data_IF_952025282820
#
_entry.id   IF_952025282820
#
_cell.length_a   1.000
_cell.length_b   1.000
_cell.length_c   1.000
_cell.angle_alpha   90.00
_cell.angle_beta   90.00
_cell.angle_gamma   90.00
#
_symmetry.space_group_name_H-M   'P 1'
#
loop_
_entity.id
_entity.type
_entity.pdbx_description
1 polymer ?
#
# COMPACT_ATOMS: atom_id res chain seq x y z
N UNK A 1 13.16 24.00 -43.85
CA UNK A 1 12.49 24.53 -42.45
C UNK A 1 11.75 23.37 -41.98
N UNK A 2 12.75 22.75 -41.22
CA UNK A 2 12.71 21.31 -40.65
C UNK A 2 11.44 20.91 -39.43
N UNK A 3 10.91 19.74 -40.01
CA UNK A 3 9.52 19.40 -38.93
C UNK A 3 9.75 18.95 -37.43
N UNK A 4 8.99 20.18 -36.62
CA UNK A 4 9.19 19.03 -34.83
C UNK A 4 8.26 18.00 -34.81
N UNK A 5 9.64 17.00 -34.82
CA UNK A 5 8.82 15.69 -34.79
C UNK A 5 8.81 15.38 -33.42
N UNK A 6 7.66 15.31 -33.05
CA UNK A 6 6.47 14.81 -31.65
C UNK A 6 7.46 13.11 -31.89
N UNK A 7 8.13 13.07 -30.61
CA UNK A 7 8.77 12.21 -30.20
C UNK A 7 8.03 11.11 -29.81
N UNK A 8 7.29 10.16 -30.45
CA UNK A 8 6.73 9.14 -29.82
C UNK A 8 7.31 8.27 -28.96
N UNK A 9 7.24 8.01 -27.98
CA UNK A 9 7.99 6.99 -27.07
C UNK A 9 7.82 5.72 -27.81
N UNK A 10 8.39 5.03 -28.51
CA UNK A 10 8.19 3.97 -28.92
C UNK A 10 8.78 2.54 -27.36
N UNK A 11 7.79 2.14 -26.83
CA UNK A 11 8.14 1.70 -25.72
C UNK A 11 9.06 -0.07 -25.94
N UNK A 12 10.26 -0.36 -25.20
CA UNK A 12 11.25 -1.15 -25.60
C UNK A 12 10.43 -2.74 -25.81
N UNK A 13 10.56 -3.34 -26.91
CA UNK A 13 9.17 -4.86 -27.26
C UNK A 13 10.33 -5.76 -26.58
N UNK A 14 10.25 -6.15 -25.09
CA UNK A 14 10.46 -7.14 -24.34
C UNK A 14 9.23 -8.55 -23.85
N UNK A 15 10.00 -9.45 -24.53
CA UNK A 15 8.44 -10.72 -24.32
C UNK A 15 7.21 -10.61 -23.37
N UNK A 16 6.38 -10.49 -23.79
CA UNK A 16 4.76 -9.65 -23.11
C UNK A 16 4.50 -10.65 -22.31
N UNK A 17 5.04 -12.32 -21.70
CA UNK A 17 4.61 -13.19 -20.84
C UNK A 17 5.29 -12.97 -19.64
N UNK A 18 6.46 -12.78 -19.65
CA UNK A 18 7.26 -12.50 -18.14
C UNK A 18 6.90 -11.25 -17.78
N UNK A 19 7.10 -10.27 -18.21
CA UNK A 19 6.83 -9.01 -17.57
C UNK A 19 5.83 -8.45 -16.70
N UNK A 20 4.54 -9.48 -17.20
CA UNK A 20 3.37 -9.01 -16.06
C UNK A 20 3.22 -10.28 -15.57
N UNK A 21 3.77 -11.26 -15.19
CA UNK A 21 3.93 -12.47 -14.23
C UNK A 21 4.50 -11.49 -12.71
N UNK A 22 5.01 -10.86 -12.44
CA UNK A 22 5.71 -10.08 -11.53
C UNK A 22 4.62 -9.38 -10.83
N UNK A 23 3.56 -7.97 -11.50
CA UNK A 23 2.63 -7.85 -10.92
C UNK A 23 1.64 -8.58 -10.31
N UNK A 24 1.22 -9.78 -11.31
CA UNK A 24 0.61 -10.47 -11.05
C UNK A 24 0.45 -11.61 -9.66
N UNK A 25 1.28 -11.85 -9.79
CA UNK A 25 1.81 -12.44 -8.29
C UNK A 25 2.15 -11.63 -6.79
N UNK A 26 2.41 -9.87 -7.12
CA UNK A 26 2.13 -9.10 -5.91
C UNK A 26 0.90 -9.18 -5.63
N UNK A 27 -0.48 -9.19 -6.96
CA UNK A 27 -1.47 -8.95 -6.76
C UNK A 27 -2.36 -10.40 -6.27
N UNK A 28 -1.86 -11.70 -6.67
CA UNK A 28 -2.22 -12.65 -6.22
C UNK A 28 -2.20 -13.04 -4.78
N UNK A 29 -1.19 -12.33 -4.18
CA UNK A 29 -0.63 -12.21 -2.52
C UNK A 29 -1.34 -11.63 -1.84
N UNK A 30 -1.83 -10.27 -2.51
CA UNK A 30 -3.58 -9.12 -2.04
C UNK A 30 -4.84 -10.22 -1.73
N UNK A 31 -4.89 -11.28 -3.28
CA UNK A 31 -5.79 -12.17 -2.77
C UNK A 31 -5.70 -13.86 -2.19
N UNK A 32 -4.65 -13.90 -1.14
CA UNK A 32 -4.25 -14.56 -0.59
C UNK A 32 -4.34 -13.88 0.99
N UNK A 33 -4.50 -12.79 0.95
CA UNK A 33 -4.80 -12.16 2.27
C UNK A 33 -6.66 -12.67 2.91
N UNK A 34 -7.36 -13.09 1.68
CA UNK A 34 -8.55 -13.05 1.58
C UNK A 34 -8.71 -15.12 2.24
N UNK A 35 -7.45 -15.89 1.38
CA UNK A 35 -7.65 -16.92 2.02
C UNK A 35 -6.87 -17.05 3.00
N UNK A 36 -6.18 -16.44 3.94
CA UNK A 36 -5.69 -16.29 4.82
C UNK A 36 -6.61 -15.92 6.02
N UNK A 37 -7.63 -15.00 5.46
CA UNK A 37 -8.38 -14.90 6.43
C UNK A 37 -9.69 -16.16 6.78
N UNK A 38 -9.74 -17.20 5.38
CA UNK A 38 -9.99 -18.32 5.58
C UNK A 38 -9.32 -19.74 6.62
N UNK A 39 -8.35 -19.35 6.21
CA UNK A 39 -7.01 -20.23 6.81
C UNK A 39 -7.27 -20.18 8.45
N UNK A 40 -7.28 -18.82 9.38
CA UNK A 40 -7.68 -18.29 10.75
C UNK A 40 -9.35 -18.77 10.82
N UNK A 41 -9.93 -19.59 10.05
CA UNK A 41 -11.05 -20.29 10.28
C UNK A 41 -11.18 -21.71 11.79
N UNK A 42 -9.54 -22.33 11.72
CA UNK A 42 -9.45 -23.25 12.45
C UNK A 42 -9.56 -23.59 13.63
N UNK A 43 -9.48 -22.59 14.51
CA UNK A 43 -9.36 -22.74 16.39
C UNK A 43 -10.30 -21.47 16.75
N UNK A 44 -11.55 -20.87 16.53
CA UNK A 44 -12.22 -20.12 17.08
C UNK A 44 -13.48 -20.74 16.95
N UNK A 45 -13.72 -21.93 17.73
CA UNK A 45 -14.87 -22.48 17.63
C UNK A 45 -15.87 -21.48 18.74
N UNK A 46 -15.33 -20.46 19.16
CA UNK A 46 -15.95 -19.64 19.88
C UNK A 46 -16.96 -18.38 20.19
N UNK A 47 -16.96 -17.96 18.94
CA UNK A 47 -17.47 -16.52 17.97
C UNK A 47 -18.73 -17.14 17.33
N UNK A 48 -19.47 -16.15 17.64
CA UNK A 48 -21.01 -15.61 17.43
C UNK A 48 -21.17 -16.40 15.75
N UNK A 49 -22.33 -16.57 15.15
CA UNK A 49 -22.39 -16.18 13.62
C UNK A 49 -22.52 -14.67 13.60
N UNK A 50 -22.80 -13.86 13.89
CA UNK A 50 -22.84 -12.75 13.90
C UNK A 50 -21.55 -12.06 13.32
N UNK A 51 -20.51 -12.20 14.63
CA UNK A 51 -19.35 -11.42 14.98
C UNK A 51 -18.19 -11.98 13.20
N UNK A 52 -18.63 -13.57 13.24
CA UNK A 52 -18.34 -14.00 11.72
C UNK A 52 -18.12 -13.19 10.52
N UNK A 53 -19.58 -12.86 10.50
CA UNK A 53 -20.42 -12.18 9.28
C UNK A 53 -19.70 -11.07 8.94
N UNK A 54 -19.54 -9.76 10.05
CA UNK A 54 -19.18 -8.21 10.30
C UNK A 54 -17.88 -8.66 10.12
N UNK A 55 -16.77 -9.73 10.47
CA UNK A 55 -15.11 -9.52 9.98
C UNK A 55 -15.28 -10.14 8.42
N UNK A 56 -16.12 -11.03 7.98
CA UNK A 56 -15.90 -11.48 7.06
C UNK A 56 -16.44 -10.57 5.97
N UNK A 57 -17.43 -9.76 6.39
CA UNK A 57 -17.75 -8.55 5.31
C UNK A 57 -16.62 -7.19 5.36
N UNK A 58 -15.94 -6.64 6.47
CA UNK A 58 -14.57 -6.06 6.35
C UNK A 58 -13.46 -6.50 4.99
N UNK A 59 -12.98 -8.00 5.61
CA UNK A 59 -12.41 -8.34 5.11
C UNK A 59 -12.27 -8.66 3.57
N UNK A 60 -13.54 -9.23 3.06
CA UNK A 60 -14.46 -8.85 2.08
C UNK A 60 -14.21 -7.76 1.05
N UNK A 61 -14.67 -6.29 1.93
CA UNK A 61 -14.41 -4.72 1.08
C UNK A 61 -13.33 -4.53 1.00
N UNK A 62 -12.17 -5.12 2.07
CA UNK A 62 -10.89 -5.27 2.08
C UNK A 62 -10.47 -5.47 0.79
N UNK A 63 -10.63 -6.77 0.38
CA UNK A 63 -10.13 -7.44 -0.38
C UNK A 63 -10.56 -6.85 -2.23
N UNK A 64 -11.93 -6.38 -2.24
CA UNK A 64 -12.48 -5.51 -3.34
C UNK A 64 -11.97 -4.15 -3.46
N UNK A 65 -11.29 -3.63 -2.28
CA UNK A 65 -10.85 -2.45 -2.47
C UNK A 65 -9.47 -2.45 -3.23
N UNK A 66 -8.41 -3.69 -2.68
CA UNK A 66 -7.37 -3.88 -3.40
C UNK A 66 -7.56 -4.35 -4.82
N UNK A 67 -8.47 -5.21 -5.14
CA UNK A 67 -8.85 -5.80 -6.64
C UNK A 67 -8.78 -4.52 -7.25
N UNK A 68 -9.48 -3.65 -6.74
CA UNK A 68 -9.80 -2.14 -7.56
C UNK A 68 -8.88 -1.27 -7.42
N UNK A 69 -8.24 -0.94 -6.49
CA UNK A 69 -6.91 -0.14 -6.81
C UNK A 69 -5.72 -0.82 -7.88
N UNK A 70 -5.81 -1.99 -7.79
CA UNK A 70 -5.00 -2.81 -8.73
C UNK A 70 -4.92 -2.97 -10.11
N UNK A 71 -6.58 -3.51 -10.33
CA UNK A 71 -7.48 -3.41 -11.93
C UNK A 71 -7.07 -2.15 -12.06
N UNK A 72 -7.32 -1.22 -11.25
CA UNK A 72 -7.02 0.14 -12.25
C UNK A 72 -6.09 0.84 -13.02
N UNK A 73 -4.90 0.04 -11.83
CA UNK A 73 -3.22 0.51 -12.22
C UNK A 73 -3.31 -0.40 -13.72
N UNK A 74 -3.77 -1.53 -13.65
CA UNK A 74 -2.99 -2.16 -14.67
C UNK A 74 -3.87 -1.64 -15.87
N UNK A 75 -5.85 -1.32 -15.72
CA UNK A 75 -6.14 -0.58 -17.11
C UNK A 75 -5.64 0.53 -17.51
N UNK A 76 -4.94 1.40 -16.32
CA UNK A 76 -4.43 2.49 -16.81
C UNK A 76 -2.84 2.51 -17.21
N UNK A 77 -1.96 1.42 -17.03
CA UNK A 77 -1.45 0.89 -17.90
C UNK A 77 -0.93 0.02 -19.11
N UNK A 78 -1.88 -0.61 -19.37
CA UNK A 78 -2.43 -1.15 -20.18
C UNK A 78 -2.65 -0.07 -21.78
N UNK A 79 -4.03 0.96 -21.38
CA UNK A 79 -4.16 1.61 -22.10
C UNK A 79 -3.12 2.91 -22.30
N UNK A 80 -1.87 2.94 -21.75
CA UNK A 80 -0.94 4.30 -21.66
C UNK A 80 -1.52 5.79 -20.88
N UNK A 81 -2.61 5.33 -20.11
CA UNK A 81 -3.07 6.48 -19.78
C UNK A 81 -2.47 6.64 -18.61
N UNK A 82 -1.31 6.64 -18.07
CA UNK A 82 -0.61 6.61 -16.92
C UNK A 82 -0.63 8.50 -16.35
N UNK A 83 -0.78 8.93 -15.70
CA UNK A 83 -0.82 10.07 -15.45
C UNK A 83 0.53 10.63 -15.64
N UNK A 84 0.99 11.49 -15.91
CA UNK A 84 2.76 11.95 -15.96
C UNK A 84 2.72 13.59 -15.99
N UNK A 85 1.58 14.27 -15.65
CA UNK A 85 1.76 15.69 -15.35
C UNK A 85 1.71 16.28 -13.92
N UNK A 86 2.31 17.26 -13.23
CA UNK A 86 2.43 17.04 -11.86
C UNK A 86 1.04 17.66 -11.46
N UNK A 87 -0.08 18.32 -12.19
CA UNK A 87 -1.08 18.59 -11.81
C UNK A 87 -2.26 17.87 -12.05
N UNK A 88 -2.03 16.67 -12.59
CA UNK A 88 -2.81 15.41 -12.84
C UNK A 88 -2.44 14.70 -11.69
N UNK A 89 -1.21 14.60 -10.94
CA UNK A 89 -0.63 13.55 -9.88
C UNK A 89 -1.49 14.30 -8.72
N UNK A 90 -1.61 16.05 -8.55
CA UNK A 90 -1.94 16.57 -7.68
C UNK A 90 -3.44 16.78 -7.73
N UNK A 91 -4.14 16.68 -8.81
CA UNK A 91 -5.62 16.18 -8.91
C UNK A 91 -6.33 14.99 -8.52
N UNK A 92 -5.39 13.79 -8.25
CA UNK A 92 -5.78 12.91 -8.22
C UNK A 92 -6.02 12.25 -6.66
N UNK A 93 -4.81 12.90 -6.15
CA UNK A 93 -4.19 13.14 -4.82
C UNK A 93 -5.20 14.07 -3.91
N UNK A 94 -5.88 15.09 -4.32
CA UNK A 94 -7.05 15.77 -3.96
C UNK A 94 -8.31 15.10 -4.13
N UNK A 95 -8.35 14.65 -5.47
CA UNK A 95 -10.05 13.47 -5.65
C UNK A 95 -9.68 12.86 -4.69
N UNK A 96 -8.65 11.92 -4.15
CA UNK A 96 -8.44 11.17 -3.10
C UNK A 96 -9.33 11.19 -2.03
N UNK A 97 -8.63 12.50 -1.35
CA UNK A 97 -8.95 13.07 0.12
C UNK A 97 -10.58 13.14 -0.09
N UNK A 98 -11.06 13.85 -1.20
CA UNK A 98 -12.06 13.95 -1.03
C UNK A 98 -13.34 12.72 -1.01
N UNK A 99 -12.80 11.93 -2.10
CA UNK A 99 -13.33 10.41 -1.74
C UNK A 99 -13.49 9.76 -0.50
N UNK A 100 -12.02 9.95 -0.13
CA UNK A 100 -11.94 9.18 1.45
C UNK A 100 -12.69 9.98 2.43
N UNK A 101 -12.94 11.31 2.55
CA UNK A 101 -14.16 12.42 3.25
C UNK A 101 -15.59 11.80 3.08
N UNK A 102 -15.98 11.90 1.84
CA UNK A 102 -17.49 10.96 1.44
C UNK A 102 -17.46 10.00 1.93
N UNK A 103 -16.88 9.06 2.13
CA UNK A 103 -17.07 7.84 2.22
C UNK A 103 -16.82 7.72 3.90
N UNK A 104 -16.03 8.23 4.63
CA UNK A 104 -16.08 8.19 5.95
C UNK A 104 -17.31 9.19 6.59
N UNK A 105 -17.63 10.29 5.73
CA UNK A 105 -18.95 10.79 6.11
C UNK A 105 -20.53 10.20 5.94
N UNK A 106 -20.63 9.44 5.25
CA UNK A 106 -21.88 8.42 4.68
C UNK A 106 -22.29 7.92 5.79
N UNK A 107 -23.40 7.16 6.53
CA UNK A 107 -23.84 6.31 6.84
C UNK A 107 -23.84 5.10 6.12
N UNK A 108 -23.78 3.85 6.77
CA UNK A 108 -23.44 2.23 6.41
C UNK A 108 -25.11 2.04 6.19
N UNK A 109 -26.02 2.10 6.95
CA UNK A 109 -27.32 2.02 7.00
C UNK A 109 -28.15 2.18 5.36
N UNK A 110 -27.93 3.83 5.40
CA UNK A 110 -28.59 4.70 4.79
C UNK A 110 -28.24 4.27 3.71
N UNK A 111 -26.72 5.02 3.49
CA UNK A 111 -26.46 5.13 1.84
C UNK A 111 -24.96 4.05 1.57
N UNK A 112 -25.14 2.63 1.80
CA UNK A 112 -24.32 1.53 1.44
C UNK A 112 -23.89 1.34 0.29
N UNK A 113 -24.57 1.75 -1.03
CA UNK A 113 -24.10 1.86 -2.81
C UNK A 113 -23.63 2.81 -2.60
N UNK A 114 -23.45 4.13 -2.21
CA UNK A 114 -22.77 5.20 -2.13
C UNK A 114 -21.34 5.30 -1.81
N UNK A 115 -21.43 4.58 -0.24
CA UNK A 115 -20.55 4.54 0.21
C UNK A 115 -19.63 3.35 -0.19
N UNK A 116 -19.85 2.13 -0.82
CA UNK A 116 -19.36 1.18 -1.52
C UNK A 116 -18.32 1.98 -2.92
N UNK A 117 -19.14 2.86 -3.44
CA UNK A 117 -19.03 3.68 -4.68
C UNK A 117 -17.75 4.96 -4.03
N UNK A 118 -18.12 5.32 -2.91
CA UNK A 118 -16.73 6.29 -2.90
C UNK A 118 -15.89 5.62 -2.64
N UNK A 119 -15.63 4.35 -2.10
CA UNK A 119 -14.58 3.46 -1.53
C UNK A 119 -13.94 3.33 -2.97
N UNK A 120 -14.62 2.67 -3.84
CA UNK A 120 -14.19 2.23 -4.89
C UNK A 120 -13.47 2.69 -5.65
N UNK A 121 -14.35 4.53 -5.77
CA UNK A 121 -13.52 5.23 -6.21
C UNK A 121 -12.19 5.59 -6.10
N UNK A 122 -12.29 6.13 -4.36
CA UNK A 122 -10.75 5.94 -4.27
C UNK A 122 -9.95 4.73 -4.01
N UNK A 123 -10.13 3.61 -4.05
CA UNK A 123 -9.28 2.63 -4.58
C UNK A 123 -8.50 2.79 -5.61
N UNK A 124 -9.50 3.27 -7.09
CA UNK A 124 -9.60 3.57 -8.46
C UNK A 124 -8.35 4.46 -8.42
N UNK A 125 -8.67 5.77 -7.69
CA UNK A 125 -7.64 6.72 -7.56
C UNK A 125 -6.46 6.69 -7.07
N UNK A 126 -6.38 5.65 -6.45
CA UNK A 126 -4.88 5.44 -5.75
C UNK A 126 -4.09 3.89 -6.63
N UNK A 127 -5.28 3.98 -7.77
CA UNK A 127 -4.68 2.77 -8.53
C UNK A 127 -4.21 3.43 -9.71
N UNK A 128 -3.79 4.94 -10.14
CA UNK A 128 -3.62 5.44 -10.87
C UNK A 128 -2.27 6.04 -9.87
N UNK A 129 -1.95 6.41 -9.11
CA UNK A 129 -1.16 6.48 -8.21
C UNK A 129 0.41 4.98 -8.15
N UNK A 130 -0.31 4.14 -8.54
CA UNK A 130 0.40 2.87 -8.40
C UNK A 130 0.64 2.73 -9.73
N UNK A 131 -0.42 3.30 -10.73
CA UNK A 131 0.40 3.12 -11.93
C UNK A 131 1.59 3.98 -12.66
N UNK A 132 1.57 4.75 -11.81
CA UNK A 132 2.65 5.44 -12.37
C UNK A 132 4.07 5.11 -11.85
N UNK A 133 3.76 4.21 -11.00
CA UNK A 133 5.22 3.46 -9.72
C UNK A 133 5.43 2.49 -11.02
N UNK A 134 4.34 1.82 -11.11
CA UNK A 134 4.81 0.37 -12.33
C UNK A 134 5.15 1.43 -13.56
N UNK A 135 5.26 2.20 -13.89
CA UNK A 135 5.70 2.83 -15.12
C UNK A 135 7.25 3.27 -14.69
N UNK A 136 7.45 3.59 -13.57
CA UNK A 136 8.98 4.40 -13.25
C UNK A 136 9.82 3.40 -13.16
N UNK A 137 9.36 2.47 -12.19
CA UNK A 137 10.09 0.86 -12.43
C UNK A 137 10.73 0.39 -13.25
N UNK A 138 9.27 0.19 -14.46
CA UNK A 138 9.29 -0.63 -15.69
C UNK A 138 10.73 0.16 -15.98
N UNK A 139 10.74 1.02 -16.35
CA UNK A 139 11.48 1.84 -17.33
C UNK A 139 13.46 1.84 -16.70
N UNK A 140 12.99 1.81 -15.41
CA UNK A 140 14.61 1.57 -14.63
C UNK A 140 14.84 -0.03 -14.56
N UNK A 141 14.03 -0.74 -14.97
CA UNK A 141 14.54 -2.25 -14.91
C UNK A 141 13.98 -2.82 -14.08
N UNK A 142 13.25 -2.12 -12.80
CA UNK A 142 13.36 -3.06 -11.47
C UNK A 142 11.53 -3.48 -10.99
N UNK A 143 10.99 -3.50 -11.77
CA UNK A 143 9.44 -4.11 -11.92
C UNK A 143 9.58 -5.41 -11.28
N UNK A 144 10.46 -6.23 -10.80
CA UNK A 144 10.57 -7.52 -9.73
C UNK A 144 10.35 -6.50 -8.29
N UNK A 145 10.97 -5.70 -8.26
CA UNK A 145 11.03 -5.10 -6.57
C UNK A 145 9.52 -4.82 -6.45
N UNK A 146 8.44 -4.25 -6.73
CA UNK A 146 7.17 -4.47 -6.69
C UNK A 146 6.38 -5.80 -6.18
N UNK A 147 6.59 -6.88 -6.83
CA UNK A 147 6.35 -7.94 -6.48
C UNK A 147 6.51 -8.17 -5.44
N UNK A 148 7.55 -8.48 -5.36
CA UNK A 148 8.73 -8.39 -3.77
C UNK A 148 8.35 -7.70 -2.39
N UNK A 149 7.85 -6.69 -3.04
CA UNK A 149 7.28 -5.54 -2.38
C UNK A 149 5.78 -5.90 -1.51
N UNK A 150 5.40 -6.47 -2.89
CA UNK A 150 4.41 -7.19 -2.22
C UNK A 150 3.61 -8.31 -1.58
N UNK A 151 4.83 -9.21 -1.65
CA UNK A 151 5.03 -10.42 -1.37
C UNK A 151 5.09 -10.05 0.17
N UNK A 152 6.00 -9.62 0.83
CA UNK A 152 6.92 -8.73 2.00
C UNK A 152 5.41 -8.25 2.36
N UNK A 153 4.43 -7.62 1.88
CA UNK A 153 3.44 -6.76 2.77
C UNK A 153 2.49 -7.49 2.96
N UNK A 154 2.09 -8.76 2.20
CA UNK A 154 1.27 -9.42 2.64
C UNK A 154 1.50 -10.51 3.36
N UNK A 155 3.08 -10.85 3.57
CA UNK A 155 3.45 -11.70 4.48
C UNK A 155 3.64 -10.77 6.07
N UNK A 156 3.59 -9.36 6.01
CA UNK A 156 3.48 -8.67 7.07
C UNK A 156 1.73 -8.31 7.46
N UNK A 157 0.98 -8.54 6.48
CA UNK A 157 -0.30 -9.06 6.93
C UNK A 157 -0.71 -9.67 7.55
N UNK A 158 -0.45 -10.97 6.81
CA UNK A 158 -0.80 -12.51 7.75
C UNK A 158 -0.05 -12.36 8.75
N UNK A 159 0.87 -12.35 9.11
CA UNK A 159 1.93 -12.18 10.53
C UNK A 159 1.30 -11.45 11.27
N UNK A 160 0.51 -10.12 11.29
CA UNK A 160 -0.44 -9.76 12.25
C UNK A 160 -1.45 -9.99 12.40
N UNK A 161 -2.23 -10.85 11.26
CA UNK A 161 -3.65 -10.91 11.37
C UNK A 161 -3.44 -12.79 12.61
N UNK A 162 -2.61 -13.22 12.51
CA UNK A 162 -2.35 -14.54 13.26
C UNK A 162 -1.77 -14.45 14.62
N UNK A 163 -0.75 -12.78 15.04
CA UNK A 163 -0.86 -12.36 15.80
C UNK A 163 -2.64 -12.08 17.08
N UNK A 164 -2.94 -11.33 16.13
CA UNK A 164 -4.71 -11.44 16.72
C UNK A 164 -5.36 -12.14 16.99
N UNK A 165 -5.12 -13.34 16.01
CA UNK A 165 -6.38 -14.39 16.12
C UNK A 165 -5.68 -14.66 17.63
N UNK A 166 -4.35 -14.79 17.64
CA UNK A 166 -3.80 -15.76 19.18
C UNK A 166 -3.72 -15.30 20.10
N UNK A 167 -4.02 -13.77 20.41
CA UNK A 167 -3.88 -12.90 21.07
C UNK A 167 -5.21 -12.26 21.01
N UNK A 168 -6.30 -12.03 22.11
CA UNK A 168 -7.47 -11.89 21.56
C UNK A 168 -7.76 -10.41 22.44
N UNK A 169 -7.12 -11.19 23.89
CA UNK A 169 -7.18 -10.90 25.46
C UNK A 169 -6.41 -9.07 25.24
N UNK A 170 -5.34 -9.16 24.67
CA UNK A 170 -4.24 -7.81 24.56
C UNK A 170 -4.47 -7.04 24.15
N UNK A 171 -4.65 -5.53 24.51
CA UNK A 171 -4.94 -4.41 24.61
C UNK A 171 -4.06 -3.65 23.75
N UNK A 172 -4.38 -3.35 22.34
CA UNK A 172 -3.62 -2.34 22.08
C UNK A 172 -3.82 -1.13 21.38
N UNK A 173 -5.26 -1.09 21.90
CA UNK A 173 -6.07 0.35 21.56
C UNK A 173 -5.74 1.37 22.08
N UNK A 174 -4.58 1.60 23.49
CA UNK A 174 -3.86 2.21 23.74
C UNK A 174 -2.43 2.52 22.58
N UNK A 175 -2.39 2.27 22.24
CA UNK A 175 -1.38 2.61 21.03
C UNK A 175 -2.10 3.90 19.69
N UNK A 176 -3.77 4.09 19.67
CA UNK A 176 -4.24 4.82 19.20
C UNK A 176 -3.03 6.30 19.17
N UNK A 177 -3.22 6.75 20.02
CA UNK A 177 -2.32 8.17 20.17
C UNK A 177 -1.18 8.24 19.80
N UNK A 178 -0.17 7.12 20.06
CA UNK A 178 1.15 7.20 19.48
C UNK A 178 0.97 7.24 17.82
N UNK A 179 0.22 6.53 17.42
CA UNK A 179 0.70 5.77 16.38
C UNK A 179 0.04 6.74 15.30
N UNK A 180 -1.42 7.73 15.82
CA UNK A 180 -1.55 8.59 15.10
C UNK A 180 -0.46 9.96 15.16
N UNK A 181 0.33 10.31 16.47
CA UNK A 181 1.36 11.18 16.32
C UNK A 181 2.56 10.61 15.18
N UNK A 182 2.99 9.40 15.53
CA UNK A 182 3.97 8.84 14.21
C UNK A 182 3.53 9.43 12.83
N UNK A 183 2.03 8.82 12.52
CA UNK A 183 1.31 9.49 11.35
C UNK A 183 1.54 10.81 11.12
N UNK A 184 1.27 11.75 11.40
CA UNK A 184 1.58 12.60 11.88
C UNK A 184 3.02 12.96 11.88
N UNK A 185 4.14 12.60 12.40
CA UNK A 185 5.52 12.71 11.98
C UNK A 185 6.07 12.22 11.42
N UNK A 186 5.94 11.21 10.23
CA UNK A 186 5.56 10.82 9.08
C UNK A 186 5.58 11.62 7.52
N UNK A 187 4.20 12.18 8.37
CA UNK A 187 4.02 13.57 7.39
C UNK A 187 4.80 14.82 6.83
N UNK A 188 4.79 15.02 7.82
CA UNK A 188 6.01 16.03 8.37
C UNK A 188 7.54 15.69 7.95
N UNK A 189 7.53 14.69 8.37
CA UNK A 189 8.93 13.97 8.12
C UNK A 189 8.99 13.84 6.62
N UNK A 190 8.25 13.45 5.57
CA UNK A 190 7.86 13.63 4.14
C UNK A 190 7.97 15.24 3.99
N UNK A 191 7.72 15.96 3.76
CA UNK A 191 7.47 17.04 3.71
C UNK A 191 8.76 17.83 3.69
N UNK A 192 9.48 18.00 5.40
CA UNK A 192 10.84 18.20 5.40
C UNK A 192 11.75 17.62 4.18
N UNK A 193 11.90 16.13 4.14
CA UNK A 193 12.49 15.22 3.04
C UNK A 193 12.64 15.98 1.51
N UNK A 194 11.22 16.42 1.13
CA UNK A 194 11.11 17.02 -0.19
C UNK A 194 12.11 18.78 -0.09
N UNK A 195 11.90 19.00 1.59
CA UNK A 195 12.63 20.52 0.99
C UNK A 195 13.92 20.30 1.02
N UNK A 196 14.69 19.18 1.50
CA UNK A 196 16.05 19.32 2.12
C UNK A 196 17.13 17.96 0.95
N UNK A 197 15.92 17.33 1.17
CA UNK A 197 16.43 15.64 -0.21
C UNK A 197 17.72 15.00 0.61
N UNK A 198 17.74 15.21 1.50
CA UNK A 198 18.69 13.75 2.40
C UNK A 198 18.04 12.41 2.26
N UNK A 199 19.07 11.92 1.65
CA UNK A 199 19.55 10.62 1.42
C UNK A 199 19.22 9.22 3.01
N UNK A 200 20.26 9.95 4.12
CA UNK A 200 19.96 9.37 5.14
C UNK A 200 18.38 9.49 5.95
N UNK A 201 18.12 10.62 5.97
CA UNK A 201 16.49 11.02 6.12
C UNK A 201 15.47 10.17 5.07
N UNK A 202 15.89 9.82 3.88
CA UNK A 202 15.10 9.32 3.21
C UNK A 202 14.95 8.17 3.53
N UNK A 203 16.03 7.21 4.01
CA UNK A 203 15.79 6.01 4.19
C UNK A 203 15.52 5.75 5.50
N UNK A 204 15.88 6.70 6.65
CA UNK A 204 15.14 6.46 8.00
C UNK A 204 13.71 6.61 8.32
N UNK A 205 13.30 7.82 7.09
CA UNK A 205 11.41 7.97 6.74
C UNK A 205 11.11 6.07 6.31
N UNK A 206 11.90 5.69 5.37
CA UNK A 206 11.34 4.51 4.98
C UNK A 206 10.96 3.40 5.85
N UNK A 207 11.96 2.93 7.08
CA UNK A 207 12.28 2.48 8.24
C UNK A 207 11.34 2.71 8.98
N UNK A 208 11.05 3.87 9.31
CA UNK A 208 10.45 4.51 10.82
C UNK A 208 8.61 4.20 9.93
N UNK A 209 8.56 4.20 9.00
CA UNK A 209 6.90 4.03 7.75
C UNK A 209 6.54 3.11 7.73
N UNK A 210 7.56 1.75 8.00
CA UNK A 210 6.92 0.51 7.73
C UNK A 210 6.50 0.22 9.14
N UNK A 211 7.69 0.17 9.99
CA UNK A 211 7.06 -0.09 11.01
C UNK A 211 5.82 0.85 12.04
N UNK A 212 5.79 2.01 11.40
CA UNK A 212 4.31 2.40 12.18
C UNK A 212 3.10 1.91 11.45
N UNK A 213 3.01 1.88 10.13
CA UNK A 213 1.98 1.21 9.24
C UNK A 213 1.92 -0.11 9.87
N UNK A 214 2.33 -1.11 10.05
CA UNK A 214 2.54 -2.72 10.65
C UNK A 214 2.05 -2.26 12.15
N UNK A 215 2.30 -1.46 12.91
CA UNK A 215 1.72 -1.62 14.48
C UNK A 215 0.35 -1.09 13.98
N UNK A 216 0.16 -0.20 13.16
CA UNK A 216 -1.62 0.60 12.94
C UNK A 216 -2.05 -0.81 12.07
N UNK A 217 -1.81 -1.37 11.83
CA UNK A 217 -2.40 -2.36 11.03
C UNK A 217 -2.77 -3.47 12.06
N UNK A 218 -1.99 -3.61 13.00
CA UNK A 218 -2.16 -4.22 14.11
C UNK A 218 -3.29 -3.73 15.08
N UNK A 219 -3.25 -2.50 14.98
CA UNK A 219 -4.36 -1.79 15.79
C UNK A 219 -5.87 -1.70 15.21
N UNK A 220 -5.36 -1.73 13.46
CA UNK A 220 -6.75 -1.38 13.52
C UNK A 220 -7.72 -3.01 13.26
N UNK A 221 -6.87 -4.13 13.24
CA UNK A 221 -7.14 -5.72 13.22
C UNK A 221 -7.76 -5.73 14.25
N UNK A 222 -7.13 -5.33 15.50
CA UNK A 222 -7.93 -5.46 16.67
C UNK A 222 -9.17 -4.68 16.94
N UNK A 223 -8.84 -3.91 16.38
CA UNK A 223 -10.14 -2.79 16.74
C UNK A 223 -11.50 -3.14 15.91
N UNK A 224 -11.74 -3.38 14.59
CA UNK A 224 -12.23 -4.89 13.72
C UNK A 224 -13.02 -6.16 14.87
N UNK A 225 -11.93 -6.60 15.42
CA UNK A 225 -12.15 -7.97 16.11
C UNK A 225 -13.04 -7.65 17.26
N UNK A 226 -12.60 -6.35 18.02
CA UNK A 226 -13.84 -5.97 19.44
C UNK A 226 -14.86 -5.54 18.80
N UNK A 227 -14.81 -4.42 18.00
CA UNK A 227 -16.46 -3.55 17.47
C UNK A 227 -17.18 -4.95 16.83
N UNK A 228 -16.71 -6.15 16.04
CA UNK A 228 -17.14 -7.30 15.65
C UNK A 228 -17.63 -8.22 16.60
N UNK A 229 -17.05 -8.31 18.01
CA UNK A 229 -17.75 -8.89 19.23
C UNK A 229 -18.48 -8.32 19.74
N UNK A 230 -18.50 -7.12 19.60
CA UNK A 230 -20.12 -6.30 20.35
C UNK A 230 -21.41 -6.59 19.68
N UNK A 231 -21.87 -6.80 20.95
CA UNK A 231 -23.67 -7.42 20.95
C UNK A 231 -24.09 -5.91 20.03
N UNK A 232 -25.12 -6.95 18.89
CA UNK A 232 -26.42 -6.40 18.07
C UNK A 232 -27.39 -5.73 19.39
N UNK A 233 -27.68 -4.10 19.20
CA UNK A 233 -28.24 -3.28 19.67
C UNK A 233 -30.00 -4.15 19.20
N UNK A 234 -30.62 -4.33 20.56
CA UNK A 234 -32.33 -4.81 20.30
C UNK A 234 -32.80 -3.47 18.94
N UNK A 235 -33.92 -4.03 18.77
CA UNK A 235 -34.29 -3.41 17.61
C UNK A 235 -34.89 -1.78 17.86
N UNK A 236 -34.51 -0.27 17.67
CA UNK A 236 -34.92 0.38 18.10
C UNK A 236 -34.36 0.90 19.16
N UNK A 237 -33.01 0.48 19.77
CA UNK A 237 -32.35 0.96 20.45
C UNK A 237 -30.86 1.97 19.58
N UNK A 238 -31.07 2.96 20.13
CA UNK A 238 -29.42 3.80 19.44
C UNK A 238 -28.21 3.68 20.66
N UNK A 239 -27.35 3.03 20.62
CA UNK A 239 -26.22 3.57 21.15
C UNK A 239 -26.27 5.21 21.16
N UNK A 240 -25.86 6.03 22.10
CA UNK A 240 -25.15 7.37 22.24
C UNK A 240 -24.34 7.17 23.62
N UNK A 241 -23.39 8.07 22.82
CA UNK A 241 -22.12 8.47 23.26
C UNK A 241 -22.58 9.39 24.68
N UNK A 242 -21.59 10.05 25.29
CA UNK A 242 -21.77 10.43 26.89
C UNK A 242 -22.20 11.70 26.43
N UNK A 243 -21.87 12.63 24.94
CA UNK A 243 -22.28 13.58 24.18
C UNK A 243 -23.43 13.57 23.43
N UNK A 244 -24.39 12.42 23.49
CA UNK A 244 -25.95 12.10 22.77
C UNK A 244 -25.65 11.80 21.71
N UNK A 245 -24.31 11.70 20.92
CA UNK A 245 -24.11 10.95 19.10
C UNK A 245 -24.04 9.98 19.25
N UNK A 246 -25.42 9.30 18.41
CA UNK A 246 -25.23 8.20 17.74
C UNK A 246 -23.86 7.47 17.82
N UNK A 247 -24.37 6.27 17.98
CA UNK A 247 -22.70 5.34 17.71
C UNK A 247 -23.29 4.78 16.80
N UNK A 248 -23.03 4.90 15.62
CA UNK A 248 -22.91 4.09 14.28
C UNK A 248 -22.71 2.48 14.66
N UNK A 249 -23.73 1.46 14.13
CA UNK A 249 -23.51 0.50 13.99
C UNK A 249 -22.54 0.08 13.33
N UNK A 250 -21.72 -1.02 13.64
CA UNK A 250 -20.71 -1.48 13.33
C UNK A 250 -20.86 -1.50 11.38
N UNK A 251 -19.79 -0.59 10.97
CA UNK A 251 -19.48 -0.46 9.70
C UNK A 251 -18.23 -0.55 8.92
N UNK A 252 -18.34 -2.17 8.25
CA UNK A 252 -17.58 -2.99 7.38
C UNK A 252 -16.44 -2.25 6.59
N UNK A 253 -17.37 -1.25 5.75
CA UNK A 253 -16.88 -0.55 5.13
C UNK A 253 -15.57 0.29 5.54
N UNK A 254 -16.11 1.30 6.72
CA UNK A 254 -14.94 1.99 7.10
C UNK A 254 -13.70 1.47 7.80
N UNK A 255 -14.23 0.54 8.72
CA UNK A 255 -12.93 -0.37 9.03
C UNK A 255 -12.52 -0.97 7.52
N UNK A 256 -12.44 -1.60 6.62
CA UNK A 256 -12.14 -2.03 5.48
C UNK A 256 -11.12 -0.92 4.79
N UNK A 257 -11.43 0.47 5.40
CA UNK A 257 -10.15 1.34 4.33
C UNK A 257 -9.68 2.00 5.49
N UNK A 258 -9.63 1.64 6.52
CA UNK A 258 -8.24 1.65 7.30
C UNK A 258 -7.65 1.38 7.30
N UNK A 259 -7.70 -0.55 7.64
CA UNK A 259 -6.93 -1.76 6.95
C UNK A 259 -6.25 -1.46 5.43
N UNK A 260 -7.23 -1.24 4.49
CA UNK A 260 -6.61 -0.22 3.13
C UNK A 260 -5.74 0.28 3.19
N UNK A 261 -5.59 1.43 4.08
CA UNK A 261 -5.22 2.50 4.04
C UNK A 261 -3.40 2.04 4.40
N UNK A 262 -3.80 1.29 5.83
CA UNK A 262 -2.61 1.16 6.50
C UNK A 262 -1.82 -0.16 5.64
N UNK A 263 -1.98 -0.84 4.90
CA UNK A 263 -1.38 -1.93 4.43
C UNK A 263 -0.80 -1.23 2.84
N UNK A 264 -1.72 -0.70 2.15
CA UNK A 264 -1.29 0.39 0.99
C UNK A 264 0.52 1.14 1.03
N UNK A 265 -0.38 2.09 2.22
CA UNK A 265 1.30 2.38 3.09
C UNK A 265 2.46 1.46 3.28
N UNK A 266 2.24 0.83 4.25
CA UNK A 266 3.29 -0.21 4.27
C UNK A 266 4.45 -0.70 2.81
N UNK A 267 2.72 -1.16 1.65
CA UNK A 267 3.86 -1.60 0.65
C UNK A 267 4.32 -0.58 0.31
N UNK A 268 4.10 0.65 0.06
CA UNK A 268 4.73 1.73 -0.32
C UNK A 268 5.72 1.78 0.45
N UNK A 269 6.37 2.00 1.69
CA UNK A 269 7.24 2.08 2.29
C UNK A 269 8.56 0.63 2.20
N UNK A 270 8.14 -0.62 2.26
CA UNK A 270 8.64 -1.79 2.05
C UNK A 270 9.35 -1.41 0.48
N UNK A 271 8.28 -1.36 -0.52
CA UNK A 271 8.93 -1.01 -1.90
C UNK A 271 10.33 0.08 -1.69
N UNK A 272 9.80 1.24 -1.18
CA UNK A 272 10.89 2.13 -0.97
C UNK A 272 12.19 1.64 -0.42
N UNK A 273 12.05 0.85 0.81
CA UNK A 273 13.14 0.18 1.28
C UNK A 273 13.82 -1.00 0.16
N UNK A 274 13.18 -1.62 -0.31
CA UNK A 274 14.07 -2.21 -1.53
C UNK A 274 14.60 -1.79 -2.57
N UNK A 275 13.99 -0.72 -3.40
CA UNK A 275 14.38 0.71 -4.26
C UNK A 275 15.44 1.44 -3.93
N UNK A 276 15.72 1.65 -2.79
CA UNK A 276 16.83 2.05 -2.11
C UNK A 276 17.87 1.40 -1.64
N UNK A 277 17.75 -0.33 -1.77
CA UNK A 277 18.79 -0.97 -1.48
C UNK A 277 19.03 -1.33 -3.03
N UNK A 278 18.37 -1.31 -3.78
CA UNK A 278 18.72 -1.35 -5.35
C UNK A 278 20.02 -0.72 -5.63
N UNK A 279 19.29 0.39 -5.60
CA UNK A 279 20.59 1.22 -6.12
C UNK A 279 21.42 1.72 -5.60
N UNK A 280 21.59 1.16 -4.45
CA UNK A 280 23.07 0.72 -3.69
C UNK A 280 23.92 -0.48 -4.07
N UNK A 281 23.24 -1.05 -4.16
CA UNK A 281 23.97 -2.43 -5.07
C UNK A 281 24.40 -1.67 -6.21
N UNK A 282 23.43 -1.25 -7.57
CA UNK A 282 24.08 -0.71 -8.83
C UNK A 282 25.31 0.20 -8.41
N UNK A 283 25.35 0.88 -7.99
CA UNK A 283 26.28 1.94 -7.35
C UNK A 283 27.99 1.27 -6.79
N UNK A 284 27.67 0.12 -6.01
CA UNK A 284 28.40 -0.34 -5.49
C UNK A 284 29.75 -1.32 -6.79
N UNK A 285 28.30 -1.74 -7.42
CA UNK A 285 28.97 -2.40 -8.90
C UNK A 285 29.71 -1.99 -9.69
N UNK A 286 28.98 -0.65 -10.10
CA UNK A 286 29.63 0.44 -11.14
C UNK A 286 31.19 0.68 -10.01
N UNK A 287 31.08 0.75 -8.63
CA UNK A 287 32.56 1.53 -8.50
C UNK A 287 33.32 0.22 -8.24
N UNK A 288 33.21 -0.76 -8.07
CA UNK A 288 34.06 -2.15 -8.17
C UNK A 288 34.91 -2.25 -9.78
N UNK A 289 33.79 -2.01 -10.54
CA UNK A 289 34.07 -2.21 -12.33
C UNK A 289 35.38 -0.92 -12.76
N UNK A 290 34.86 0.16 -12.01
CA UNK A 290 35.99 0.95 -12.25
C UNK A 290 37.13 0.99 -11.67
N UNK A 291 37.50 0.35 -10.40
CA UNK A 291 38.19 0.24 -9.50
C UNK A 291 39.07 -1.03 -10.42
N UNK A 292 38.61 -2.12 -10.46
CA UNK A 292 39.31 -3.37 -11.63
C UNK A 292 39.83 -2.75 -13.47
N UNK A 293 39.07 -1.85 -13.65
CA UNK A 293 39.46 -1.33 -15.13
C UNK A 293 40.58 -0.67 -14.81
N UNK A 294 40.83 0.05 -13.71
CA UNK A 294 41.60 1.17 -13.68
C UNK A 294 43.23 0.68 -13.15
N UNK A 295 43.27 -1.04 -12.34
CA UNK A 295 44.12 -2.13 -12.02
C UNK A 295 44.88 -2.31 -13.41
N UNK A 296 43.92 -2.73 -14.16
CA UNK A 296 44.43 -3.68 -15.37
C UNK A 296 45.20 -2.93 -16.18
N UNK A 297 44.89 -1.31 -16.41
CA UNK A 297 45.71 -0.22 -16.61
C UNK A 297 47.00 -0.20 -16.31
N UNK A 298 47.07 -0.03 -15.07
CA UNK A 298 48.23 -0.13 -14.24
C UNK A 298 49.36 -1.28 -14.12
N UNK A 299 48.90 -3.02 -14.99
CA UNK A 299 49.66 -3.61 -14.72
C UNK A 299 49.85 -4.37 -16.57
N UNK A 300 49.27 -2.95 -17.33
CA UNK A 300 50.15 -3.32 -18.93
C UNK A 300 51.50 -3.00 -18.87
N UNK A 301 52.15 -3.93 -19.94
CA UNK A 301 53.45 -3.19 -19.79
C UNK A 301 53.56 -2.49 -20.49
N UNK A 302 54.94 -0.97 -20.24
CA UNK A 302 54.92 -0.05 -20.94
C UNK A 302 54.43 0.17 -22.18
N UNK A 303 55.07 -0.99 -23.53
CA UNK A 303 54.65 -1.15 -24.58
C UNK A 303 53.66 -1.07 -25.22
N UNK A 304 52.19 -0.89 -24.36
CA UNK A 304 50.94 -1.18 -24.87
C UNK A 304 49.84 0.09 -24.25
N UNK A 305 50.86 1.11 -23.86
CA UNK A 305 49.92 2.61 -23.53
C UNK A 305 49.65 3.06 -24.35
N UNK A 306 47.99 3.59 -25.15
CA UNK A 306 48.44 4.39 -25.71
C UNK A 306 48.57 5.63 -25.01
N UNK A 307 49.29 6.55 -26.28
CA UNK A 307 49.75 7.81 -26.20
C UNK A 307 48.42 8.93 -25.91
#
# INVERSE_FOLDING_TARGET
>A
PGDMGLGTWQLPSFGSGRALAVPAAGLATLVVLGQVMEATRGETSQWSKTQKQRVRATFGYFGLGVAAWVGCAFVLWKTGLVPHHPLQIFGIFLASCYATYKCSSLDYDADRKAKVGWFGAFAGLQGANLSVILLQFHLRGWLHLVAQAAAITSADCLAVALIVVSYPHKDWLWLRGTLSAGMGMLLGANLVNMLFGNRILHQAIAYVGAAVFTASLLHDVQKVMREAATPPLPPGAERRDAQGRRLCEFDPIRHALSIYMDAVNLFFYVLRILADQEGRNEQSHRQRQRGEGGEGRRQLPPQLRPS
#
